data_IF_483656215470
#
_entry.id   IF_483656215470
#
_cell.length_a   1.000
_cell.length_b   1.000
_cell.length_c   1.000
_cell.angle_alpha   90.00
_cell.angle_beta   90.00
_cell.angle_gamma   90.00
#
_symmetry.space_group_name_H-M   'P 1'
#
loop_
_entity.id
_entity.type
_entity.pdbx_description
1 polymer ?
#
# COMPACT_ATOMS: atom_id res chain seq x y z
N UNK A 1 36.89 -12.98 3.71
CA UNK A 1 35.67 -13.25 3.73
C UNK A 1 34.53 -12.31 3.43
N UNK A 2 33.84 -11.94 2.23
CA UNK A 2 33.36 -10.86 1.98
C UNK A 2 31.67 -10.79 2.50
N UNK A 3 31.95 -9.96 3.82
CA UNK A 3 30.80 -9.23 4.46
C UNK A 3 29.75 -9.20 3.59
N UNK A 4 28.33 -9.78 3.11
CA UNK A 4 27.38 -9.54 2.44
C UNK A 4 26.32 -8.77 3.19
N UNK A 5 26.93 -7.55 3.27
CA UNK A 5 25.84 -6.52 3.80
C UNK A 5 24.31 -7.28 3.42
N UNK A 6 23.68 -7.40 4.37
CA UNK A 6 22.08 -8.07 4.47
C UNK A 6 21.62 -7.45 3.35
N UNK A 7 20.21 -7.28 2.78
CA UNK A 7 19.28 -6.86 1.66
C UNK A 7 18.35 -6.42 2.50
N UNK A 8 18.10 -4.98 2.34
CA UNK A 8 16.54 -4.62 3.52
C UNK A 8 15.52 -5.43 2.79
N UNK A 9 14.57 -5.89 3.41
CA UNK A 9 13.60 -6.16 3.59
C UNK A 9 12.18 -5.61 3.94
N UNK A 10 11.32 -5.34 2.57
CA UNK A 10 9.83 -4.68 3.11
C UNK A 10 9.16 -6.17 3.10
N UNK A 11 8.06 -6.14 4.48
CA UNK A 11 7.09 -7.10 4.62
C UNK A 11 6.12 -6.76 4.52
N UNK A 12 5.10 -6.61 3.96
CA UNK A 12 3.57 -6.00 4.00
C UNK A 12 2.44 -7.03 4.14
N UNK A 13 1.83 -6.79 5.65
CA UNK A 13 0.97 -8.09 5.97
C UNK A 13 -0.49 -7.09 6.15
N UNK A 14 -1.86 -7.00 5.67
CA UNK A 14 -2.54 -7.08 5.24
C UNK A 14 -3.63 -7.76 5.94
N UNK A 15 -4.71 -7.08 7.20
CA UNK A 15 -6.12 -7.92 7.40
C UNK A 15 -7.30 -6.93 7.04
N UNK A 16 -8.04 -7.34 7.76
CA UNK A 16 -9.58 -6.26 7.44
C UNK A 16 -9.53 -5.36 8.74
N UNK A 17 -9.05 -4.76 9.43
CA UNK A 17 -8.77 -4.04 10.51
C UNK A 17 -7.31 -3.46 10.52
N UNK A 18 -6.34 -3.96 10.14
CA UNK A 18 -4.91 -3.34 9.96
C UNK A 18 -3.83 -3.32 8.89
N UNK A 19 -3.12 -2.47 8.51
CA UNK A 19 -1.83 -3.23 7.35
C UNK A 19 -0.68 -2.88 8.58
N UNK A 20 0.10 -4.06 8.53
CA UNK A 20 1.67 -4.01 9.43
C UNK A 20 2.25 -4.00 8.26
N UNK A 21 3.50 -3.07 8.05
CA UNK A 21 4.56 -2.97 7.36
C UNK A 21 5.67 -3.00 8.88
N UNK A 22 6.63 -4.26 8.15
CA UNK A 22 7.96 -5.01 8.77
C UNK A 22 8.90 -4.44 7.72
N UNK A 23 9.97 -3.54 8.45
CA UNK A 23 10.98 -3.16 7.71
C UNK A 23 11.79 -4.40 8.49
N UNK A 24 13.03 -5.15 7.61
CA UNK A 24 13.91 -6.06 7.87
C UNK A 24 15.35 -5.68 7.49
N UNK A 25 16.56 -5.62 8.25
CA UNK A 25 17.78 -5.21 7.82
C UNK A 25 18.66 -5.64 8.92
N UNK A 26 19.63 -7.22 8.84
CA UNK A 26 20.34 -7.79 9.73
C UNK A 26 19.90 -8.51 10.79
N UNK A 27 18.81 -8.64 11.28
CA UNK A 27 18.43 -9.23 12.48
C UNK A 27 17.77 -7.69 13.20
N UNK A 28 17.84 -6.68 12.41
CA UNK A 28 17.13 -5.24 12.90
C UNK A 28 15.61 -5.47 12.56
N UNK A 29 14.92 -5.29 13.14
CA UNK A 29 12.93 -5.26 12.62
C UNK A 29 12.46 -3.81 13.05
N UNK A 30 11.48 -3.54 12.65
CA UNK A 30 10.69 -2.40 12.53
C UNK A 30 9.39 -2.83 12.36
N UNK A 31 8.48 -2.09 13.41
CA UNK A 31 7.16 -2.78 13.26
C UNK A 31 5.91 -1.32 12.62
N UNK A 32 5.41 -1.28 12.06
CA UNK A 32 4.83 -0.02 12.03
C UNK A 32 3.15 -0.59 11.53
N UNK A 33 2.47 0.17 12.19
CA UNK A 33 0.88 -0.55 11.71
C UNK A 33 0.05 0.72 11.49
N UNK A 34 -0.69 0.64 10.30
CA UNK A 34 -1.90 1.05 9.81
C UNK A 34 -3.45 1.21 10.25
N UNK A 35 -4.14 1.58 10.89
CA UNK A 35 -5.63 1.56 11.24
C UNK A 35 -6.27 1.34 10.00
N UNK A 36 -7.02 0.58 9.29
CA UNK A 36 -7.96 1.18 8.53
C UNK A 36 -9.07 1.07 9.39
N UNK A 37 -9.51 1.25 10.43
CA UNK A 37 -11.33 1.42 10.55
C UNK A 37 -11.47 2.66 10.28
N UNK A 38 -10.63 3.62 10.41
CA UNK A 38 -10.96 5.23 10.01
C UNK A 38 -11.09 5.43 9.19
N UNK A 39 -9.73 4.73 7.81
CA UNK A 39 -9.74 5.38 6.69
C UNK A 39 -10.95 4.18 5.89
N UNK A 40 -11.36 3.06 6.38
CA UNK A 40 -12.74 2.74 5.40
C UNK A 40 -13.62 3.15 5.81
N UNK A 41 -14.00 3.43 6.86
CA UNK A 41 -14.82 4.69 6.66
C UNK A 41 -15.19 5.45 6.41
N UNK A 42 -14.26 6.36 6.19
CA UNK A 42 -14.37 7.60 5.64
C UNK A 42 -13.92 7.06 3.93
N UNK A 43 -13.06 6.80 3.58
CA UNK A 43 -12.89 6.37 1.84
C UNK A 43 -14.32 5.91 1.51
N UNK A 44 -15.43 4.77 1.95
CA UNK A 44 -16.70 4.76 1.68
C UNK A 44 -17.80 5.70 2.04
N UNK A 45 -17.73 6.29 3.23
CA UNK A 45 -18.62 7.73 3.09
C UNK A 45 -18.35 8.73 2.33
N UNK A 46 -16.89 9.66 2.12
CA UNK A 46 -16.85 10.67 1.61
C UNK A 46 -16.28 10.75 0.15
N UNK A 47 -16.08 9.18 0.00
CA UNK A 47 -15.60 9.52 -1.73
C UNK A 47 -14.12 9.76 -1.63
N UNK A 48 -13.70 10.08 -3.08
CA UNK A 48 -12.11 10.49 -3.85
C UNK A 48 -11.12 10.89 -2.36
N UNK A 49 -11.11 12.43 -2.25
CA UNK A 49 -10.26 12.43 -1.35
C UNK A 49 -9.58 12.05 -0.21
N UNK A 50 -10.35 10.85 0.21
CA UNK A 50 -9.43 10.06 1.53
C UNK A 50 -9.14 8.82 1.03
N UNK A 51 -8.85 8.85 -0.23
CA UNK A 51 -8.16 7.38 -0.80
C UNK A 51 -6.57 8.11 -0.95
N UNK A 52 -6.45 9.48 -1.43
CA UNK A 52 -5.09 9.97 -1.52
C UNK A 52 -4.45 9.89 -0.51
N UNK A 53 -5.48 10.24 0.87
CA UNK A 53 -4.92 10.43 1.90
C UNK A 53 -4.69 8.78 3.32
N UNK A 54 -5.14 7.94 2.50
CA UNK A 54 -4.72 6.82 2.52
C UNK A 54 -2.89 6.12 2.18
N UNK A 55 -3.24 6.42 0.73
CA UNK A 55 -2.08 6.63 -0.27
C UNK A 55 -0.92 7.27 0.60
N UNK A 56 -0.91 8.11 1.18
CA UNK A 56 0.25 9.21 1.79
C UNK A 56 0.50 8.39 3.09
N UNK A 57 -0.84 7.82 4.13
CA UNK A 57 -0.36 7.16 5.09
C UNK A 57 0.54 6.10 5.23
N UNK A 58 -0.05 5.35 3.65
CA UNK A 58 0.92 4.36 3.50
C UNK A 58 2.39 4.31 3.05
N UNK A 59 2.65 5.28 2.29
CA UNK A 59 3.80 5.42 1.77
C UNK A 59 5.06 6.40 3.14
N UNK A 60 4.43 6.78 4.13
CA UNK A 60 4.93 7.10 4.82
C UNK A 60 5.45 6.96 6.07
N UNK A 61 4.48 5.51 5.88
CA UNK A 61 4.37 4.46 7.14
C UNK A 61 5.44 3.39 6.45
N UNK A 62 5.68 3.15 5.47
CA UNK A 62 6.89 2.40 4.64
C UNK A 62 8.24 3.11 4.21
N UNK A 63 7.90 4.24 4.54
CA UNK A 63 9.32 5.09 4.49
C UNK A 63 9.89 4.86 6.24
N UNK A 64 9.27 5.53 7.16
CA UNK A 64 9.51 5.31 8.43
C UNK A 64 10.33 3.76 8.84
N UNK A 65 9.19 2.74 8.09
CA UNK A 65 9.60 1.29 8.69
C UNK A 65 11.17 0.79 8.06
N UNK A 66 11.26 1.37 6.90
CA UNK A 66 12.54 1.09 6.68
C UNK A 66 13.41 2.16 6.51
N UNK A 67 13.49 3.61 7.25
CA UNK A 67 14.34 4.22 7.74
C UNK A 67 15.16 3.95 9.16
N UNK A 68 14.16 3.16 9.86
CA UNK A 68 14.62 2.61 10.73
C UNK A 68 15.60 1.35 11.46
N UNK A 69 15.36 1.01 10.27
CA UNK A 69 16.42 -0.37 9.59
C UNK A 69 17.23 -0.35 8.51
N UNK A 70 16.87 0.78 8.16
CA UNK A 70 18.42 1.01 6.81
C UNK A 70 17.77 2.73 6.98
N UNK A 71 18.77 3.13 7.30
CA UNK A 71 19.12 4.83 7.23
C UNK A 71 19.51 4.97 5.90
N UNK A 72 18.16 5.98 5.27
CA UNK A 72 18.27 6.15 3.75
C UNK A 72 17.72 7.97 3.96
N UNK A 73 18.02 8.70 2.47
CA UNK A 73 17.85 10.26 2.36
C UNK A 73 16.67 9.96 1.33
N UNK A 74 16.69 9.28 0.70
CA UNK A 74 15.22 9.47 -0.48
C UNK A 74 15.08 7.93 -0.57
N UNK A 75 13.77 7.81 -0.45
CA UNK A 75 12.89 6.40 -0.56
C UNK A 75 11.96 6.76 -1.98
N UNK A 76 12.46 5.95 -3.24
CA UNK A 76 11.15 5.79 -4.02
C UNK A 76 10.11 4.22 -4.01
N UNK A 77 9.06 4.78 -4.34
CA UNK A 77 7.65 3.62 -4.26
C UNK A 77 7.26 3.96 -5.18
N UNK A 78 6.83 3.02 -5.78
CA UNK A 78 6.18 2.61 -7.23
C UNK A 78 5.00 1.69 -7.08
N UNK A 79 3.99 1.68 -7.04
CA UNK A 79 2.89 1.02 -6.60
C UNK A 79 1.67 1.25 -7.95
N UNK A 80 0.55 0.43 -8.22
CA UNK A 80 -0.58 0.59 -8.39
C UNK A 80 -1.47 -0.08 -7.69
N UNK A 81 -2.82 0.95 -8.16
CA UNK A 81 -4.51 0.61 -7.33
C UNK A 81 -4.76 0.46 -8.39
N UNK A 82 -6.04 -0.36 -8.18
CA UNK A 82 -7.19 -1.03 -8.78
C UNK A 82 -8.33 -1.12 -8.50
N UNK A 83 -9.45 0.10 -8.33
CA UNK A 83 -10.98 -0.27 -7.88
C UNK A 83 -11.64 -0.85 -8.84
N UNK A 84 -12.25 -1.77 -8.44
CA UNK A 84 -13.52 -2.91 -8.94
C UNK A 84 -14.66 -1.97 -9.93
N UNK A 85 -14.72 -0.83 -9.72
CA UNK A 85 -15.59 0.04 -10.28
C UNK A 85 -14.91 1.51 -10.24
N UNK A 86 -15.65 2.52 -10.65
CA UNK A 86 -15.28 3.81 -10.82
C UNK A 86 -15.19 3.89 -8.76
N UNK A 87 -14.58 4.77 -8.77
CA UNK A 87 -14.08 5.31 -6.91
C UNK A 87 -15.47 5.53 -6.40
N UNK A 88 -16.20 5.96 -6.64
CA UNK A 88 -17.47 6.54 -5.87
C UNK A 88 -18.28 4.82 -5.73
N UNK A 89 -18.39 4.01 -6.64
CA UNK A 89 -19.14 3.09 -6.13
C UNK A 89 -18.17 1.75 -6.12
N UNK A 90 -16.66 2.05 -5.52
CA UNK A 90 -16.21 1.04 -5.82
C UNK A 90 -16.16 0.16 -4.19
N UNK A 91 -16.80 -1.10 -4.42
CA UNK A 91 -16.58 -2.23 -3.06
C UNK A 91 -14.91 -2.28 -2.14
N UNK A 92 -14.35 -2.39 -3.40
CA UNK A 92 -12.94 -3.29 -3.34
C UNK A 92 -11.50 -2.04 -4.21
N UNK A 93 -10.95 -1.99 -3.78
CA UNK A 93 -9.57 -1.12 -4.21
C UNK A 93 -8.39 -2.31 -3.63
N UNK A 94 -7.31 -2.54 -4.85
CA UNK A 94 -6.00 -3.00 -4.37
C UNK A 94 -5.36 -2.61 -4.95
N UNK A 95 -4.36 -2.46 -4.01
CA UNK A 95 -3.44 -2.25 -4.44
C UNK A 95 -1.86 -2.91 -4.21
N UNK A 96 -1.03 -2.73 -5.49
CA UNK A 96 0.26 -4.00 -5.78
C UNK A 96 1.37 -2.92 -5.28
N UNK A 97 2.36 -2.89 -4.60
CA UNK A 97 3.71 -2.22 -4.79
C UNK A 97 4.37 -3.00 -5.75
N UNK A 98 4.81 -2.22 -6.09
CA UNK A 98 5.53 -2.59 -7.67
C UNK A 98 7.00 -2.81 -7.46
N UNK A 99 7.72 -1.74 -6.84
CA UNK A 99 9.19 -1.37 -6.61
C UNK A 99 9.35 -0.59 -5.24
N UNK A 100 10.27 -0.74 -4.71
CA UNK A 100 10.72 -0.01 -3.51
C UNK A 100 12.42 0.21 -3.50
N UNK A 101 12.60 1.43 -3.84
CA UNK A 101 14.19 1.99 -4.01
C UNK A 101 14.28 2.72 -2.46
N UNK A 102 15.61 2.32 -1.85
CA UNK A 102 16.41 3.83 -0.93
C UNK A 102 17.81 3.89 -1.66
N UNK A 103 17.94 4.66 -1.76
CA UNK A 103 19.22 5.72 -2.07
C UNK A 103 19.86 5.12 -3.27
N UNK A 104 18.94 4.52 -4.17
CA UNK A 104 19.00 3.96 -6.12
C UNK A 104 19.64 2.07 -5.17
N UNK A 105 18.89 2.21 -3.71
CA UNK A 105 19.58 0.00 -3.77
C UNK A 105 17.77 0.20 -4.33
N UNK A 106 17.48 -1.51 -4.87
CA UNK A 106 15.98 -1.68 -5.03
C UNK A 106 15.97 -2.87 -3.89
N UNK A 107 15.03 -2.89 -3.02
CA UNK A 107 14.92 -3.50 -2.02
C UNK A 107 14.00 -4.70 -2.81
N UNK A 108 14.14 -5.72 -1.22
CA UNK A 108 12.96 -7.02 -1.72
C UNK A 108 11.74 -6.73 -0.89
N UNK A 109 10.53 -7.00 -1.58
CA UNK A 109 9.34 -6.95 -0.89
C UNK A 109 8.21 -8.12 -0.56
N UNK A 110 8.17 -8.51 0.35
CA UNK A 110 6.94 -9.52 0.96
C UNK A 110 5.50 -9.06 1.06
N UNK A 111 4.95 -9.89 0.13
CA UNK A 111 3.19 -9.80 0.43
C UNK A 111 3.34 -7.98 0.03
N UNK A 112 2.97 -8.13 -1.34
CA UNK A 112 2.88 -6.90 -2.03
C UNK A 112 1.99 -6.28 -2.24
N UNK A 113 0.24 -7.00 -1.91
CA UNK A 113 -0.78 -6.71 -2.29
C UNK A 113 -1.84 -6.21 -0.54
N UNK A 114 -2.58 -5.30 -1.34
CA UNK A 114 -2.81 -4.87 0.11
C UNK A 114 -4.75 -4.95 -0.78
N UNK A 115 -5.53 -5.44 0.03
CA UNK A 115 -7.24 -5.30 -0.37
C UNK A 115 -7.94 -4.44 0.66
N UNK A 116 -7.62 -3.07 0.09
CA UNK A 116 -9.22 -2.57 0.68
C UNK A 116 -10.48 -3.35 0.57
N UNK A 117 -11.78 -3.23 1.28
CA UNK A 117 -12.65 -4.04 0.94
C UNK A 117 -13.67 -3.35 1.55
N UNK A 118 -15.00 -2.76 0.89
CA UNK A 118 -16.42 -2.28 1.37
C UNK A 118 -17.00 -2.77 1.27
N UNK A 119 -18.51 -2.56 1.77
CA UNK A 119 -19.81 -3.47 2.06
C UNK A 119 -20.30 -3.07 0.13
N UNK A 120 -20.27 -4.26 -0.78
CA UNK A 120 -20.86 -3.96 -1.82
C UNK A 120 -22.41 -3.59 -1.73
N UNK A 121 -22.70 -2.46 -1.52
CA UNK A 121 -24.23 -2.31 -1.77
C UNK A 121 -24.79 -2.01 -3.47
N UNK A 122 -23.64 -2.18 -4.10
CA UNK A 122 -24.39 -1.76 -5.67
C UNK A 122 -25.13 -2.90 -6.22
N UNK A 123 -26.92 -2.32 -7.06
CA UNK A 123 -27.60 -3.09 -7.37
C UNK A 123 -27.45 -4.14 -8.32
N UNK A 124 -28.04 -5.23 -8.80
CA UNK A 124 -27.31 -6.09 -9.61
C UNK A 124 -26.84 -5.56 -10.92
N UNK A 125 -27.68 -4.70 -11.65
CA UNK A 125 -26.87 -4.48 -12.83
C UNK A 125 -25.76 -3.47 -12.95
N UNK A 126 -25.65 -2.87 -11.50
CA UNK A 126 -23.88 -2.05 -11.63
C UNK A 126 -23.07 -3.17 -11.41
N UNK A 127 -23.26 -3.84 -10.85
CA UNK A 127 -22.94 -5.32 -10.68
C UNK A 127 -21.87 -5.77 -11.61
N UNK A 128 -23.14 -6.50 -13.04
CA UNK A 128 -22.72 -6.58 -14.54
C UNK A 128 -22.18 -6.09 -14.68
N UNK A 129 -22.20 -4.61 -14.76
CA UNK A 129 -21.60 -4.16 -15.74
C UNK A 129 -20.03 -3.53 -15.35
N UNK A 130 -19.74 -3.78 -14.32
CA UNK A 130 -18.59 -3.11 -13.23
C UNK A 130 -16.87 -2.99 -13.93
N UNK A 131 -16.93 -4.56 -14.61
CA UNK A 131 -16.07 -4.33 -15.42
C UNK A 131 -15.59 -3.59 -16.50
N UNK A 132 -16.67 -2.86 -16.95
CA UNK A 132 -16.66 -2.04 -17.98
C UNK A 132 -15.92 -0.65 -17.14
N UNK A 133 -16.14 -0.33 -16.39
CA UNK A 133 -15.70 0.95 -15.35
C UNK A 133 -14.62 0.70 -14.27
N UNK A 134 -14.24 -1.26 -14.18
CA UNK A 134 -12.76 -0.77 -13.77
C UNK A 134 -11.69 -0.21 -14.73
N UNK A 135 -11.29 0.50 -13.46
CA UNK A 135 -9.82 1.29 -13.47
C UNK A 135 -8.08 1.12 -13.22
N UNK A 136 -7.33 1.44 -13.51
CA UNK A 136 -6.08 1.10 -12.64
C UNK A 136 -5.24 2.39 -12.87
N UNK A 137 -5.00 2.78 -11.50
CA UNK A 137 -3.59 4.17 -11.72
C UNK A 137 -2.29 4.00 -11.16
N UNK A 138 -1.14 3.85 -12.10
CA UNK A 138 0.17 3.47 -11.56
C UNK A 138 0.78 5.04 -10.69
N UNK A 139 1.21 4.61 -9.58
CA UNK A 139 1.72 5.97 -9.08
C UNK A 139 3.18 5.60 -8.80
N UNK A 140 3.98 6.48 -9.16
CA UNK A 140 5.49 6.53 -8.83
C UNK A 140 5.72 7.79 -7.60
N UNK A 141 6.23 7.44 -6.71
CA UNK A 141 6.65 8.36 -5.14
C UNK A 141 7.84 8.84 -5.17
N UNK A 142 9.18 9.89 -5.12
CA UNK A 142 9.84 9.76 -4.36
C UNK A 142 9.90 11.05 -3.14
N UNK A 143 10.29 10.44 -2.13
CA UNK A 143 9.68 10.66 -0.42
C UNK A 143 11.13 10.88 0.33
#
# INVERSE_FOLDING_TARGET
>A
MSETTPKPVIKVKANPEIIRIVGKKGGEVSLQDINLKFIMATIWWEGDHQLETFFHIMELTIKRALKEVHPHDIMVLDYSYTANDTLEDASEILVEIENIEADGEVLDVEGDIIALTGNDSRGFFKKLTAFRRKFTEHVHREI
#
